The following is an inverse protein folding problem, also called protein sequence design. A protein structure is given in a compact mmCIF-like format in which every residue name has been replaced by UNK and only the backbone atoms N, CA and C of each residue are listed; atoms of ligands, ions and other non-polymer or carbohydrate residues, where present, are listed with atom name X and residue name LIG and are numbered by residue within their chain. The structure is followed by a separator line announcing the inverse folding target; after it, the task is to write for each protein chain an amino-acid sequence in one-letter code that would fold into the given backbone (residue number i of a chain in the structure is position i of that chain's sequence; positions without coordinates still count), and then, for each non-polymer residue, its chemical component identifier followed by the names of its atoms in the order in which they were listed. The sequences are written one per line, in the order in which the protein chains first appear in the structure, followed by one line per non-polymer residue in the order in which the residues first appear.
data_IF_151365315956
#
_entry.id   IF_151365315956
#
_cell.length_a   1.000
_cell.length_b   1.000
_cell.length_c   1.000
_cell.angle_alpha   90.00
_cell.angle_beta   90.00
_cell.angle_gamma   90.00
#
_symmetry.space_group_name_H-M   'P 1'
#
loop_
_entity.id
_entity.type
_entity.pdbx_description
1 polymer ?
#
# COMPACT_ATOMS: atom_id res chain seq x y z
N UNK A 1 2.80 -5.10 11.26
CA UNK A 1 1.48 -5.52 10.95
C UNK A 1 1.09 -5.22 9.69
N UNK A 2 0.68 -3.75 9.25
CA UNK A 2 0.04 -3.25 8.14
C UNK A 2 0.85 -3.15 7.04
N UNK A 3 2.31 -2.82 7.16
CA UNK A 3 3.25 -2.83 5.97
C UNK A 3 3.58 -4.16 5.74
N UNK A 4 3.52 -5.25 6.48
CA UNK A 4 3.25 -6.82 6.06
C UNK A 4 2.24 -6.72 4.98
N UNK A 5 1.53 -6.86 5.69
CA UNK A 5 0.01 -6.98 4.69
C UNK A 5 0.13 -6.46 3.44
N UNK A 6 -0.04 -5.14 3.58
CA UNK A 6 -0.19 -4.40 2.37
C UNK A 6 1.30 -5.03 1.22
N UNK A 7 2.90 -5.45 1.93
CA UNK A 7 3.68 -6.29 0.91
C UNK A 7 3.21 -7.66 0.54
N UNK A 8 2.74 -8.42 1.54
CA UNK A 8 2.15 -9.53 1.02
C UNK A 8 0.70 -9.53 -0.18
N UNK A 9 0.03 -8.69 -0.05
CA UNK A 9 -0.75 -8.37 -1.24
C UNK A 9 -0.59 -7.73 -2.08
N UNK A 10 0.46 -6.89 -2.20
CA UNK A 10 1.32 -6.34 -3.29
C UNK A 10 1.52 -7.67 -4.38
N UNK A 11 2.62 -8.25 -3.84
CA UNK A 11 3.26 -9.68 -4.44
C UNK A 11 2.58 -10.33 -4.71
N UNK A 12 1.32 -10.42 -4.54
CA UNK A 12 0.33 -11.88 -5.32
C UNK A 12 0.05 -10.67 -6.18
N UNK A 13 -0.18 -9.50 -6.74
CA UNK A 13 -0.53 -9.14 -7.97
C UNK A 13 0.50 -9.06 -8.38
N UNK A 14 1.71 -8.29 -8.59
CA UNK A 14 2.75 -7.78 -8.90
C UNK A 14 3.63 -9.16 -9.91
N UNK A 15 3.94 -8.87 -10.92
CA UNK A 15 4.53 -9.79 -12.26
C UNK A 15 6.14 -9.84 -11.00
N UNK A 16 6.89 -8.45 -10.76
CA UNK A 16 8.00 -8.61 -9.84
C UNK A 16 8.10 -8.75 -8.42
N UNK A 17 7.69 -9.33 -7.67
CA UNK A 17 7.61 -9.66 -6.45
C UNK A 17 8.33 -9.53 -5.72
N UNK A 18 9.43 -9.49 -6.20
CA UNK A 18 11.00 -9.17 -5.40
C UNK A 18 11.07 -7.84 -5.39
N UNK A 19 10.28 -6.91 -6.27
CA UNK A 19 11.08 -5.67 -6.37
C UNK A 19 9.42 -4.88 -5.28
N UNK A 20 9.00 -5.60 -4.79
CA UNK A 20 7.61 -4.52 -3.88
C UNK A 20 8.85 -4.50 -2.33
N UNK A 21 8.42 -3.37 -2.09
CA UNK A 21 9.10 -2.72 -0.86
C UNK A 21 8.02 -2.11 -0.23
N UNK A 22 8.24 -2.08 0.65
CA UNK A 22 7.10 -0.65 1.49
C UNK A 22 7.54 -0.08 2.91
N UNK A 23 8.03 1.07 2.78
CA UNK A 23 7.89 1.71 4.48
C UNK A 23 6.74 2.52 4.80
N UNK A 24 7.27 2.56 6.03
CA UNK A 24 6.42 3.36 6.81
C UNK A 24 7.00 4.90 7.60
N UNK A 25 6.21 5.67 7.48
CA UNK A 25 6.81 6.67 7.93
C UNK A 25 5.77 7.34 8.97
N UNK A 26 5.83 7.22 10.16
CA UNK A 26 5.11 7.63 11.49
C UNK A 26 5.22 9.02 11.43
N UNK A 27 3.97 9.71 11.57
CA UNK A 27 3.95 11.01 11.68
C UNK A 27 2.75 11.10 13.23
N UNK A 28 3.05 13.00 13.56
CA UNK A 28 2.19 12.96 14.58
C UNK A 28 0.58 13.02 14.45
N UNK A 29 -0.16 13.13 13.00
CA UNK A 29 -1.31 13.00 12.87
C UNK A 29 -1.61 11.95 11.56
N UNK A 30 -1.03 11.32 10.75
CA UNK A 30 -1.29 10.00 9.88
C UNK A 30 0.65 9.53 9.88
N UNK A 31 0.10 8.01 9.56
CA UNK A 31 1.17 7.49 9.22
C UNK A 31 1.18 7.04 7.61
N UNK A 32 2.13 7.48 7.30
CA UNK A 32 2.07 7.41 5.38
C UNK A 32 2.99 6.27 5.31
N UNK A 33 2.67 5.02 4.14
CA UNK A 33 2.44 4.31 3.73
C UNK A 33 3.28 4.22 2.21
N UNK A 34 4.24 3.88 1.76
CA UNK A 34 4.93 4.07 0.51
C UNK A 34 5.35 2.96 -0.37
N UNK A 35 4.60 2.56 -0.79
CA UNK A 35 4.46 1.13 -2.17
C UNK A 35 5.30 0.91 -2.94
N UNK A 36 6.65 1.02 -2.96
CA UNK A 36 7.89 1.13 -4.21
C UNK A 36 7.23 -0.38 -4.62
N UNK A 37 6.73 -0.31 -6.23
CA UNK A 37 7.44 -1.55 -7.14
C UNK A 37 7.72 -1.36 -8.55
N UNK A 38 8.31 -2.20 -9.27
CA UNK A 38 8.59 -1.97 -10.61
C UNK A 38 7.48 -1.04 -11.28
N UNK A 39 8.13 -0.33 -12.78
CA UNK A 39 7.09 0.58 -13.51
C UNK A 39 6.40 -0.24 -14.05
N UNK A 40 6.24 -1.50 -14.52
CA UNK A 40 6.12 -2.83 -14.90
C UNK A 40 4.46 -2.85 -14.28
N UNK A 41 4.49 -2.84 -12.57
CA UNK A 41 3.39 -3.07 -12.13
C UNK A 41 2.39 -2.18 -11.31
N UNK A 42 2.75 -0.73 -11.71
CA UNK A 42 2.04 0.11 -11.40
C UNK A 42 0.61 0.14 -11.65
N UNK A 43 0.38 -0.40 -12.38
CA UNK A 43 -0.94 -0.14 -12.94
C UNK A 43 -1.79 -1.40 -12.77
N UNK A 44 -1.36 -2.72 -12.44
CA UNK A 44 -1.50 -3.78 -11.40
C UNK A 44 -2.52 -3.32 -10.20
N UNK A 45 -1.49 -3.00 -9.41
CA UNK A 45 -1.20 -2.36 -8.06
C UNK A 45 -2.19 -0.94 -8.00
N UNK A 46 -2.44 -0.37 -8.95
CA UNK A 46 -3.84 0.66 -8.93
C UNK A 46 -4.97 0.06 -9.08
N UNK A 47 -4.47 -0.82 -10.40
CA UNK A 47 -6.08 -1.24 -10.94
C UNK A 47 -6.56 -0.51 -11.90
N UNK A 48 -8.12 -1.08 -12.34
CA UNK A 48 -9.12 -0.25 -13.61
C UNK A 48 -9.64 0.43 -12.43
N UNK A 49 -9.40 2.01 -12.63
CA UNK A 49 -10.40 3.38 -11.82
C UNK A 49 -9.52 3.44 -10.50
N UNK A 50 -8.87 2.55 -10.36
CA UNK A 50 -7.79 3.02 -8.90
C UNK A 50 -8.45 1.98 -8.23
N UNK A 51 -9.36 0.79 -8.50
CA UNK A 51 -10.44 0.40 -7.47
C UNK A 51 -9.65 -0.70 -6.53
N UNK A 52 -8.09 -1.01 -7.12
CA UNK A 52 -7.17 -2.25 -6.18
C UNK A 52 -6.81 -1.38 -5.15
N UNK A 53 -6.01 -0.21 -5.69
CA UNK A 53 -5.73 0.68 -4.26
C UNK A 53 -6.61 0.95 -3.75
N UNK A 54 -7.92 1.54 -4.17
CA UNK A 54 -8.86 1.75 -3.23
C UNK A 54 -9.54 1.07 -1.87
N UNK A 55 -9.45 -0.22 -3.05
CA UNK A 55 -9.87 -1.78 -1.75
C UNK A 55 -8.50 -1.40 -0.66
N UNK A 56 -7.17 -1.66 -1.00
CA UNK A 56 -6.17 -1.37 -0.21
C UNK A 56 -6.19 0.19 0.92
N UNK A 57 -6.41 1.01 0.64
CA UNK A 57 -6.83 2.17 1.20
C UNK A 57 -8.38 1.90 2.04
N UNK A 58 -9.34 1.41 2.01
CA UNK A 58 -10.39 0.82 3.02
C UNK A 58 -10.22 0.02 3.67
N UNK A 59 -9.61 -0.79 3.23
CA UNK A 59 -8.80 -1.65 4.34
C UNK A 59 -7.44 -1.06 5.36
N UNK A 60 -6.92 -0.49 4.78
CA UNK A 60 -6.02 0.57 6.14
C UNK A 60 -6.62 1.47 6.82
N UNK A 61 -7.98 2.24 6.26
CA UNK A 61 -8.56 3.55 7.46
C UNK A 61 -9.37 2.71 8.11
N UNK A 62 -9.28 1.45 8.00
CA UNK A 62 -10.68 0.41 8.97
C UNK A 62 -9.46 -0.18 10.35
N UNK A 63 -8.48 -0.21 9.74
CA UNK A 63 -7.19 -0.02 11.15
C UNK A 63 -7.43 0.96 12.48
N UNK A 64 -7.85 2.36 11.34
CA UNK A 64 -8.00 3.25 12.39
C UNK A 64 -8.80 2.99 13.82
N UNK A 65 -10.02 2.26 13.27
CA UNK A 65 -10.78 2.21 14.33
C UNK A 65 -10.23 0.77 16.00
N UNK A 66 -8.88 0.16 15.61
CA UNK A 66 -8.11 -0.79 16.22
C UNK A 66 -7.05 0.05 16.73
N UNK A 67 -6.20 0.92 16.13
CA UNK A 67 -5.05 1.49 16.55
C UNK A 67 -4.85 3.13 16.82
N UNK A 68 -5.93 3.75 16.57
CA UNK A 68 -6.63 5.49 16.45
C UNK A 68 -5.57 5.97 15.19
N UNK A 69 -4.95 5.08 14.46
CA UNK A 69 -3.68 6.04 13.63
C UNK A 69 -4.87 5.93 12.28
N UNK A 70 -4.46 7.24 11.84
CA UNK A 70 -4.67 7.57 10.21
C UNK A 70 -3.98 6.90 9.17
N UNK A 71 -3.97 6.43 7.93
CA UNK A 71 -3.16 5.49 7.16
C UNK A 71 -3.56 6.18 6.03
N UNK A 72 -2.13 6.78 5.10
CA UNK A 72 -2.08 7.49 3.98
C UNK A 72 -1.28 6.38 2.84
N UNK A 73 -1.47 5.79 2.22
CA UNK A 73 -1.26 5.07 0.79
C UNK A 73 -0.53 5.80 -0.60
N UNK A 74 0.74 5.49 -0.92
CA UNK A 74 0.87 6.24 -2.16
C UNK A 74 1.97 5.33 -2.61
N UNK A 75 1.79 5.72 -4.17
CA UNK A 75 2.43 3.97 -4.93
C UNK A 75 3.50 4.68 -5.89
N UNK A 76 4.75 4.12 -5.57
CA UNK A 76 5.79 4.45 -6.38
C UNK A 76 6.59 3.32 -7.04
N UNK A 77 7.19 4.36 -8.42
CA UNK A 77 7.61 3.48 -9.40
C UNK A 77 9.45 3.06 -8.81
N UNK A 78 9.79 2.31 -8.64
CA UNK A 78 11.35 2.13 -9.24
C UNK A 78 12.05 1.48 -10.30
#
# INVERSE_FOLDING_TARGET
MIADFVAQFARLIASYPDDIRVEMQESDEITEIVLYANQADIGKLIGKEGKMIGAIKTLISGCKAKDGVSYRINVEAV
#
